data_IF_072871301206
#
_entry.id   IF_072871301206
#
_cell.length_a   1.000
_cell.length_b   1.000
_cell.length_c   1.000
_cell.angle_alpha   90.00
_cell.angle_beta   90.00
_cell.angle_gamma   90.00
#
_symmetry.space_group_name_H-M   'P 1'
#
loop_
_entity.id
_entity.type
_entity.pdbx_description
1 polymer ?
#
# COMPACT_ATOMS: atom_id res chain seq x y z
N UNK A 1 -2.66 -8.52 28.88
CA UNK A 1 -1.21 -7.96 28.45
C UNK A 1 -1.60 -7.43 27.00
N UNK A 2 -1.58 -6.59 26.36
CA UNK A 2 -1.85 -5.85 25.22
C UNK A 2 -1.11 -6.33 24.16
N UNK A 3 -1.32 -7.12 22.86
CA UNK A 3 -0.44 -7.60 21.93
C UNK A 3 -0.36 -6.08 20.72
N UNK A 4 1.01 -5.79 20.38
CA UNK A 4 1.00 -4.85 19.16
C UNK A 4 0.40 -5.81 18.08
N UNK A 5 -0.20 -4.85 17.52
CA UNK A 5 -0.68 -5.08 16.11
C UNK A 5 0.96 -5.22 15.01
N UNK A 6 1.56 -6.03 14.44
CA UNK A 6 2.39 -6.16 13.44
C UNK A 6 2.40 -6.29 12.29
N UNK A 7 1.25 -7.22 11.89
CA UNK A 7 1.07 -7.37 10.17
C UNK A 7 -0.16 -6.58 10.18
N UNK A 8 -0.36 -6.68 8.54
CA UNK A 8 -1.80 -6.39 7.98
C UNK A 8 -1.81 -7.12 7.15
N UNK A 9 -3.20 -7.69 7.21
CA UNK A 9 -4.04 -8.53 6.45
C UNK A 9 -5.05 -7.85 5.32
N UNK A 10 -4.16 -7.94 3.90
CA UNK A 10 -5.29 -7.00 3.11
C UNK A 10 -6.35 -8.40 1.97
N UNK A 11 -7.44 -8.08 2.44
CA UNK A 11 -8.23 -9.17 1.74
C UNK A 11 -9.44 -8.44 0.95
N UNK A 12 -8.91 -8.90 -0.49
CA UNK A 12 -10.07 -8.34 -1.80
C UNK A 12 -10.16 -9.38 -2.82
N UNK A 13 -10.51 -8.86 -4.07
CA UNK A 13 -11.14 -9.59 -5.00
C UNK A 13 -9.71 -10.24 -5.38
N UNK A 14 -8.55 -10.23 -5.43
CA UNK A 14 -7.67 -11.73 -5.94
C UNK A 14 -6.94 -12.57 -4.65
N UNK A 15 -7.38 -12.56 -3.57
CA UNK A 15 -7.33 -13.37 -2.52
C UNK A 15 -7.00 -12.35 -1.87
N UNK A 16 -5.99 -12.62 -0.89
CA UNK A 16 -5.13 -12.03 0.03
C UNK A 16 -3.65 -11.51 0.16
N UNK A 17 -3.40 -10.63 0.92
CA UNK A 17 -2.04 -9.98 0.57
C UNK A 17 -1.70 -9.92 2.31
N UNK A 18 -0.55 -10.31 3.11
CA UNK A 18 0.01 -9.94 4.03
C UNK A 18 1.30 -9.45 4.04
N UNK A 19 1.37 -7.85 5.06
CA UNK A 19 2.69 -7.08 4.89
C UNK A 19 3.03 -7.12 6.71
N UNK A 20 4.48 -6.62 6.90
CA UNK A 20 4.39 -6.45 7.91
C UNK A 20 3.72 -4.67 8.23
N UNK A 21 3.26 -4.66 9.62
CA UNK A 21 1.76 -2.85 9.47
C UNK A 21 3.25 -1.79 9.57
N UNK A 22 4.40 -1.82 8.88
CA UNK A 22 5.43 -0.86 9.29
C UNK A 22 6.09 -1.07 7.55
N UNK A 23 5.92 -2.29 6.78
CA UNK A 23 5.97 -2.46 5.20
C UNK A 23 5.00 -1.42 4.65
N UNK A 24 3.22 -1.82 5.45
CA UNK A 24 2.53 -1.55 4.76
C UNK A 24 2.27 -0.18 5.21
N UNK A 25 2.45 0.54 6.12
CA UNK A 25 2.70 2.71 6.54
C UNK A 25 3.25 2.52 5.42
N UNK A 26 4.61 2.40 4.96
CA UNK A 26 6.13 2.78 4.10
C UNK A 26 5.04 2.88 2.71
N UNK A 27 4.54 1.93 2.53
CA UNK A 27 4.21 1.78 1.28
C UNK A 27 3.43 2.66 0.57
N UNK A 28 2.09 2.88 1.74
CA UNK A 28 1.21 3.84 1.72
C UNK A 28 1.61 5.58 1.46
N UNK A 29 2.78 5.96 2.44
CA UNK A 29 4.07 7.00 2.21
C UNK A 29 4.51 7.31 1.43
N UNK A 30 5.20 6.16 0.59
CA UNK A 30 5.97 6.31 -0.82
C UNK A 30 4.98 6.55 -1.69
N UNK A 31 3.82 5.68 -1.86
CA UNK A 31 2.78 5.92 -3.07
C UNK A 31 2.40 7.64 -2.81
N UNK A 32 1.85 8.11 -1.44
CA UNK A 32 1.48 9.88 -1.46
C UNK A 32 2.47 10.42 -1.79
N UNK A 33 3.75 10.26 -1.67
CA UNK A 33 5.10 10.97 -2.23
C UNK A 33 5.09 10.77 -4.04
N UNK A 34 4.36 9.77 -4.23
CA UNK A 34 4.76 9.41 -5.75
C UNK A 34 3.47 10.34 -6.91
N UNK A 35 2.79 10.90 -5.85
CA UNK A 35 1.08 11.68 -6.23
C UNK A 35 0.24 10.37 -6.04
N UNK A 36 -0.55 9.58 -5.31
CA UNK A 36 -1.60 8.87 -4.66
C UNK A 36 -1.72 10.26 -3.67
N UNK A 37 -3.22 10.20 -4.18
CA UNK A 37 -4.15 11.06 -2.90
C UNK A 37 -5.22 10.51 -2.40
N UNK A 38 -5.22 9.94 -0.77
CA UNK A 38 -5.53 9.14 -0.22
C UNK A 38 -7.12 10.20 -0.17
N UNK A 39 -8.35 9.56 -0.29
CA UNK A 39 -9.65 9.70 -0.33
C UNK A 39 -10.12 9.22 1.16
N UNK A 40 -9.38 9.08 2.64
CA UNK A 40 -9.55 8.56 3.38
C UNK A 40 -8.07 9.45 4.34
N UNK A 41 -8.45 9.66 5.75
CA UNK A 41 -7.22 9.80 6.50
C UNK A 41 -6.43 8.87 6.62
N UNK A 42 -4.89 9.08 7.00
CA UNK A 42 -4.11 7.72 6.43
C UNK A 42 -4.19 6.91 7.72
N UNK A 43 -4.62 7.22 8.91
CA UNK A 43 -4.76 6.30 9.94
C UNK A 43 -6.09 5.89 9.45
N UNK A 44 -6.51 6.08 8.94
CA UNK A 44 -7.70 5.29 8.55
C UNK A 44 -7.59 3.74 7.92
N UNK A 45 -6.72 4.03 7.04
CA UNK A 45 -5.78 2.68 6.19
C UNK A 45 -4.92 1.93 6.92
N UNK A 46 -5.08 2.00 8.13
CA UNK A 46 -3.84 1.19 8.77
C UNK A 46 -4.86 0.98 10.28
N UNK A 47 -5.57 0.95 10.26
CA UNK A 47 -7.20 0.25 11.17
C UNK A 47 -7.77 -0.84 10.91
N UNK A 48 -7.74 -1.92 11.52
CA UNK A 48 -9.00 -3.27 11.40
C UNK A 48 -10.16 -3.19 10.98
N UNK A 49 -10.45 -3.29 9.66
CA UNK A 49 -11.72 -2.89 9.05
C UNK A 49 -11.78 -1.64 8.30
N UNK A 50 -10.42 -1.19 7.94
CA UNK A 50 -10.90 -0.35 6.71
C UNK A 50 -10.91 -0.69 5.43
N UNK A 51 -11.94 -0.26 4.62
CA UNK A 51 -11.88 -0.17 3.18
C UNK A 51 -11.18 0.56 2.18
N UNK A 52 -10.72 0.14 1.07
CA UNK A 52 -9.94 0.58 0.07
C UNK A 52 -11.12 0.54 -1.14
N UNK A 53 -11.65 1.67 -1.79
CA UNK A 53 -12.70 1.54 -2.35
C UNK A 53 -11.59 0.95 -3.57
N UNK A 54 -12.76 1.04 -4.66
CA UNK A 54 -12.17 0.60 -6.22
C UNK A 54 -11.18 1.45 -6.72
N UNK A 55 -11.99 2.64 -6.79
CA UNK A 55 -11.31 4.10 -7.37
C UNK A 55 -9.86 3.94 -6.23
N UNK A 56 -9.83 3.76 -5.22
CA UNK A 56 -8.82 4.13 -4.39
C UNK A 56 -7.39 3.33 -4.69
N UNK A 57 -7.58 1.91 -4.96
CA UNK A 57 -7.12 0.94 -5.06
C UNK A 57 -6.42 0.83 -6.90
N UNK A 58 -7.44 1.80 -7.63
CA UNK A 58 -6.59 1.78 -9.02
C UNK A 58 -5.92 2.96 -8.86
N UNK A 59 -5.99 4.01 -7.09
CA UNK A 59 -4.87 5.12 -7.77
C UNK A 59 -3.66 4.70 -7.17
N UNK A 60 -4.00 3.75 -6.41
CA UNK A 60 -2.56 3.67 -5.51
C UNK A 60 -1.87 2.17 -6.85
N UNK A 61 -2.46 1.52 -7.66
CA UNK A 61 -1.58 0.78 -8.55
C UNK A 61 -1.16 1.83 -9.57
N UNK A 62 -1.92 2.99 -10.18
CA UNK A 62 -0.90 3.71 -10.79
C UNK A 62 0.23 4.76 -10.05
N UNK A 63 -0.03 4.61 -8.57
CA UNK A 63 1.37 5.22 -8.33
C UNK A 63 2.49 4.33 -7.81
N UNK A 64 1.72 3.10 -7.92
CA UNK A 64 2.77 2.03 -7.96
C UNK A 64 3.86 2.17 -9.23
N UNK A 65 3.00 2.61 -10.24
CA UNK A 65 3.10 2.14 -11.60
C UNK A 65 4.49 3.17 -11.48
N UNK A 66 4.26 4.16 -10.99
CA UNK A 66 5.09 5.62 -11.30
C UNK A 66 6.25 5.03 -10.38
N UNK A 67 6.26 4.01 -9.73
CA UNK A 67 7.81 3.88 -9.12
C UNK A 67 8.89 3.41 -10.03
N UNK A 68 8.44 2.20 -11.15
CA UNK A 68 9.17 2.27 -11.97
C UNK A 68 10.25 3.12 -12.81
N UNK A 69 9.36 4.17 -12.86
CA UNK A 69 9.80 5.07 -13.85
C UNK A 69 10.58 6.15 -13.00
N UNK A 70 10.40 6.00 -11.91
CA UNK A 70 10.84 7.09 -10.77
C UNK A 70 12.15 6.66 -10.51
N UNK A 71 12.51 5.28 -10.06
CA UNK A 71 13.61 4.70 -9.95
C UNK A 71 14.33 4.10 -11.40
N UNK A 72 13.68 4.21 -12.58
CA UNK A 72 14.68 4.33 -13.93
C UNK A 72 15.38 5.53 -13.89
N UNK A 73 14.73 6.46 -13.46
CA UNK A 73 15.34 7.90 -13.46
C UNK A 73 16.17 8.84 -12.43
N UNK A 74 15.69 8.04 -11.35
CA UNK A 74 16.25 8.58 -9.93
C UNK A 74 16.75 7.58 -9.26
N UNK A 75 17.41 7.01 -8.74
CA UNK A 75 17.70 5.89 -7.31
C UNK A 75 17.15 6.26 -6.52
N UNK A 76 17.21 7.33 -6.32
CA UNK A 76 16.90 7.96 -4.62
C UNK A 76 15.04 8.52 -4.43
N UNK A 77 14.72 8.08 -6.06
CA UNK A 77 12.93 7.69 -5.80
C UNK A 77 12.42 7.54 -4.55
N UNK A 78 12.55 6.02 -4.17
CA UNK A 78 11.91 5.96 -2.88
C UNK A 78 13.41 6.00 -1.53
N UNK A 79 12.51 6.66 -0.45
CA UNK A 79 13.43 7.09 0.34
C UNK A 79 13.07 6.32 1.85
N UNK A 80 11.98 5.68 1.40
CA UNK A 80 11.44 4.99 2.83
C UNK A 80 11.74 3.27 2.99
N UNK A 81 12.27 2.71 4.13
CA UNK A 81 12.73 1.83 4.44
C UNK A 81 11.93 0.84 3.91
N UNK A 82 11.52 0.62 2.97
CA UNK A 82 10.41 -0.54 2.01
C UNK A 82 11.11 -0.77 1.02
N UNK A 83 11.28 -2.73 0.57
CA UNK A 83 11.36 -3.11 -0.02
C UNK A 83 10.74 -2.45 -1.76
N UNK A 84 11.80 -2.76 -2.56
CA UNK A 84 10.66 -2.81 -3.88
C UNK A 84 9.84 -3.55 -4.76
N UNK A 85 10.62 -4.83 -3.89
CA UNK A 85 9.15 -6.09 -4.54
C UNK A 85 8.77 -5.91 -3.23
N UNK A 86 8.74 -5.70 -2.31
CA UNK A 86 7.19 -5.31 -1.51
C UNK A 86 6.22 -3.99 -1.85
N UNK A 87 6.80 -3.20 -2.52
CA UNK A 87 5.95 -2.12 -3.16
C UNK A 87 5.45 -2.98 -4.61
N UNK A 88 6.02 -3.50 -5.25
CA UNK A 88 5.57 -4.45 -6.31
C UNK A 88 4.51 -5.42 -5.98
N UNK A 89 4.62 -6.09 -4.85
CA UNK A 89 3.37 -6.75 -4.68
C UNK A 89 2.32 -6.32 -4.21
N UNK A 90 2.89 -5.22 -3.39
CA UNK A 90 1.25 -4.28 -2.93
C UNK A 90 0.80 -3.83 -4.15
N UNK A 91 1.10 -3.16 -5.08
CA UNK A 91 0.72 -2.48 -6.15
C UNK A 91 -0.25 -3.78 -7.48
N UNK A 92 0.20 -4.38 -7.50
CA UNK A 92 -0.19 -5.57 -8.08
C UNK A 92 -1.18 -6.18 -7.32
N UNK A 93 -1.60 -6.27 -6.46
CA UNK A 93 -2.67 -6.52 -5.38
C UNK A 93 -3.87 -5.98 -5.97
N UNK A 94 -3.53 -4.10 -5.95
CA UNK A 94 -4.08 -2.84 -5.74
C UNK A 94 -5.05 -3.07 -7.05
N UNK A 95 -3.61 -3.08 -8.43
CA UNK A 95 -4.73 -3.96 -9.64
C UNK A 95 -5.84 -4.58 -9.37
N UNK A 96 -6.09 -5.76 -8.37
CA UNK A 96 -7.12 -6.51 -8.44
C UNK A 96 -8.27 -6.11 -8.01
N UNK A 97 -8.43 -4.46 -7.80
CA UNK A 97 -9.34 -3.89 -7.08
C UNK A 97 -9.44 -3.79 -5.99
N UNK A 98 -10.63 -2.78 -4.91
CA UNK A 98 -10.99 -2.60 -3.91
C UNK A 98 -10.78 -3.87 -2.73
N UNK A 99 -9.92 -3.24 -1.64
CA UNK A 99 -9.75 -4.34 -0.38
C UNK A 99 -10.17 -3.86 0.89
N UNK A 100 -10.00 -4.71 1.55
CA UNK A 100 -10.29 -4.61 3.53
C UNK A 100 -9.12 -5.03 3.92
N UNK A 101 -8.82 -4.45 5.03
CA UNK A 101 -7.85 -4.56 6.43
C UNK A 101 -8.44 -5.44 7.21
N UNK A 102 -8.11 -6.58 7.08
CA UNK A 102 -8.72 -7.45 7.96
C UNK A 102 -8.11 -8.00 9.21
N UNK A 103 -6.50 -7.72 8.82
CA UNK A 103 -6.06 -8.42 10.84
C UNK A 103 -4.72 -8.10 10.84
#
# INVERSE_FOLDING_TARGET
MKTQRESATLQGHGGSLEMDLEDFCNALLTLEDLGWQPEQSRLNYLAVGAVVSEQDAANLARAADSVFMAISNNSNAVTRPISFQKLLEFGAFCLKGGFKIVG
#
